data_IF_506660547737
#
_entry.id   IF_506660547737
#
_cell.length_a   1.000
_cell.length_b   1.000
_cell.length_c   1.000
_cell.angle_alpha   90.00
_cell.angle_beta   90.00
_cell.angle_gamma   90.00
#
_symmetry.space_group_name_H-M   'P 1'
#
loop_
_entity.id
_entity.type
_entity.pdbx_description
1 polymer ?
#
# COMPACT_ATOMS: atom_id res chain seq x y z
N UNK A 1 -1.99 14.53 7.31
CA UNK A 1 -0.14 14.81 6.16
C UNK A 1 0.88 14.14 7.24
N UNK A 2 1.48 13.07 6.13
CA UNK A 2 2.54 12.58 6.50
C UNK A 2 3.65 12.63 6.52
N UNK A 3 4.62 12.02 7.76
CA UNK A 3 5.76 12.63 7.90
C UNK A 3 6.84 12.86 6.16
N UNK A 4 6.43 11.68 5.47
CA UNK A 4 7.21 12.25 4.18
C UNK A 4 6.63 12.81 3.84
N UNK A 5 5.40 13.19 3.79
CA UNK A 5 4.98 14.90 2.87
C UNK A 5 5.53 15.84 3.54
N UNK A 6 5.88 15.76 4.51
CA UNK A 6 6.74 17.18 5.15
C UNK A 6 8.24 17.33 4.84
N UNK A 7 9.07 16.12 5.18
CA UNK A 7 10.42 15.84 4.36
C UNK A 7 10.83 15.95 2.59
N UNK A 8 9.47 15.49 2.19
CA UNK A 8 9.71 16.07 1.04
C UNK A 8 9.70 17.72 0.11
N UNK A 9 8.66 18.30 1.00
CA UNK A 9 8.99 19.58 1.10
C UNK A 9 9.95 20.29 1.36
N UNK A 10 10.58 19.95 2.48
CA UNK A 10 11.59 20.50 2.49
C UNK A 10 12.90 20.18 2.20
N UNK A 11 12.80 19.13 1.42
CA UNK A 11 13.85 18.83 0.54
C UNK A 11 13.67 19.19 -1.04
N UNK A 12 12.69 19.53 -1.61
CA UNK A 12 12.36 20.76 -2.51
C UNK A 12 12.58 22.14 -2.49
N UNK A 13 12.19 22.69 -1.11
CA UNK A 13 12.39 24.06 -0.85
C UNK A 13 13.96 24.38 -0.56
N UNK A 14 14.75 22.98 -0.24
CA UNK A 14 16.40 23.08 -0.32
C UNK A 14 17.03 23.15 -1.65
N UNK A 15 16.55 22.33 -2.76
CA UNK A 15 17.01 22.44 -4.27
C UNK A 15 16.41 23.98 -4.35
N UNK A 16 15.25 24.51 -4.53
CA UNK A 16 15.32 25.32 -5.08
C UNK A 16 16.30 26.55 -4.57
N UNK A 17 16.26 26.87 -3.38
CA UNK A 17 17.00 27.42 -3.07
C UNK A 17 18.43 27.56 -3.38
N UNK A 18 19.12 25.99 -3.62
CA UNK A 18 20.61 25.76 -4.15
C UNK A 18 20.29 26.31 -5.95
N UNK A 19 19.70 25.86 -6.64
CA UNK A 19 19.56 26.08 -8.29
C UNK A 19 19.37 27.72 -7.91
N UNK A 20 18.32 28.59 -7.15
CA UNK A 20 18.73 30.20 -7.37
C UNK A 20 20.13 30.27 -6.78
N UNK A 21 20.65 30.08 -5.96
CA UNK A 21 21.66 30.45 -5.57
C UNK A 21 22.72 30.49 -6.69
N UNK A 22 22.77 29.24 -7.87
CA UNK A 22 23.67 28.70 -8.50
C UNK A 22 23.25 29.78 -9.75
N UNK A 23 22.11 29.90 -10.49
CA UNK A 23 21.85 30.66 -11.38
C UNK A 23 21.80 32.11 -11.16
N UNK A 24 22.01 32.39 -9.98
CA UNK A 24 22.36 34.26 -9.65
C UNK A 24 24.16 34.09 -9.38
N UNK A 25 24.80 32.97 -9.45
CA UNK A 25 25.90 33.31 -9.34
C UNK A 25 26.69 33.14 -10.61
N UNK A 26 25.41 32.07 -12.22
CA UNK A 26 25.90 32.13 -12.97
C UNK A 26 25.66 33.36 -14.04
N UNK A 27 24.88 34.22 -13.37
CA UNK A 27 24.69 35.64 -13.81
C UNK A 27 25.59 36.41 -13.43
N UNK A 28 26.64 36.14 -12.81
CA UNK A 28 27.20 36.86 -11.68
C UNK A 28 28.38 37.64 -12.82
N UNK A 29 28.18 38.53 -13.08
CA UNK A 29 28.83 39.80 -13.78
C UNK A 29 28.62 40.91 -13.01
N UNK A 30 27.61 41.18 -12.03
CA UNK A 30 27.30 42.54 -11.63
C UNK A 30 26.77 42.16 -10.02
N UNK A 31 25.97 41.67 -9.67
CA UNK A 31 25.33 41.61 -8.43
C UNK A 31 25.99 41.28 -7.22
N UNK A 32 26.84 41.76 -6.47
CA UNK A 32 27.51 41.77 -5.28
C UNK A 32 27.17 40.15 -4.32
N UNK A 33 27.18 39.24 -4.35
CA UNK A 33 26.29 38.29 -3.01
C UNK A 33 27.28 38.47 -2.28
N UNK A 34 26.60 38.01 -0.68
CA UNK A 34 27.32 38.19 0.31
C UNK A 34 28.41 36.53 0.54
N UNK A 35 29.76 36.88 0.89
CA UNK A 35 30.78 35.94 0.78
C UNK A 35 30.52 34.81 1.08
N UNK A 36 30.12 34.43 2.16
CA UNK A 36 29.68 33.50 2.58
C UNK A 36 29.09 32.32 2.10
N UNK A 37 27.98 32.67 1.08
CA UNK A 37 27.43 31.53 0.55
C UNK A 37 28.21 31.23 -1.04
N UNK A 38 29.36 32.08 -1.20
CA UNK A 38 29.84 32.01 -2.56
C UNK A 38 31.10 30.91 -2.16
N UNK A 39 31.50 30.42 -0.82
CA UNK A 39 32.50 29.64 -0.40
C UNK A 39 32.14 27.52 -1.11
N UNK A 40 33.12 27.59 -1.81
CA UNK A 40 33.05 26.12 -2.54
C UNK A 40 32.57 25.22 -1.92
N UNK A 41 32.87 25.22 -0.42
CA UNK A 41 33.14 24.52 0.43
C UNK A 41 31.26 24.23 1.19
N UNK A 42 31.24 25.06 1.42
CA UNK A 42 29.30 25.18 1.69
C UNK A 42 28.82 24.86 0.61
N UNK A 43 28.75 25.00 -0.70
CA UNK A 43 28.51 24.02 -1.32
C UNK A 43 28.47 22.83 -1.80
N UNK A 44 29.45 22.31 -1.74
CA UNK A 44 29.79 21.31 -1.82
C UNK A 44 29.41 19.87 -0.49
N UNK A 45 28.98 20.72 0.67
CA UNK A 45 28.39 20.26 1.30
C UNK A 45 26.96 20.37 1.90
N UNK A 46 26.32 21.13 1.02
CA UNK A 46 25.04 21.21 0.49
C UNK A 46 24.55 20.09 -0.30
N UNK A 47 25.33 20.24 -1.37
CA UNK A 47 25.21 18.80 -2.99
C UNK A 47 25.11 17.67 -1.46
N UNK A 48 26.03 17.38 -1.19
CA UNK A 48 26.51 15.86 -0.12
C UNK A 48 25.18 15.61 1.17
N UNK A 49 24.71 16.72 1.32
CA UNK A 49 23.14 16.69 2.19
C UNK A 49 22.34 16.19 1.33
N UNK A 50 21.88 17.20 0.10
CA UNK A 50 20.66 16.77 -0.36
C UNK A 50 21.14 15.38 -1.26
N UNK A 51 21.66 14.99 -1.61
CA UNK A 51 22.31 13.35 -2.03
C UNK A 51 22.14 12.32 -0.84
N UNK A 52 22.31 12.70 0.22
CA UNK A 52 22.07 11.72 1.38
C UNK A 52 20.62 11.73 1.51
N UNK A 53 19.85 13.36 1.56
CA UNK A 53 18.35 12.86 1.46
C UNK A 53 17.61 12.45 0.77
N UNK A 54 17.94 12.78 -0.79
CA UNK A 54 17.25 11.67 -1.49
C UNK A 54 17.62 10.34 -1.54
N UNK A 55 18.88 9.41 -1.26
CA UNK A 55 19.30 8.58 -1.18
C UNK A 55 18.24 7.83 0.12
N UNK A 56 18.20 8.24 1.15
CA UNK A 56 17.45 7.91 2.48
C UNK A 56 15.96 8.20 2.23
N UNK A 57 15.27 9.10 1.06
CA UNK A 57 13.67 8.97 0.83
C UNK A 57 13.58 7.78 0.04
N UNK A 58 14.43 7.79 -0.78
CA UNK A 58 14.89 6.31 -2.10
C UNK A 58 14.30 5.16 -1.64
N UNK A 59 15.63 4.98 -0.31
CA UNK A 59 15.74 3.64 0.63
C UNK A 59 14.69 3.20 1.39
N UNK A 60 13.86 4.50 1.94
CA UNK A 60 12.76 4.04 2.97
C UNK A 60 11.43 3.85 1.65
N UNK A 61 11.12 4.59 0.35
CA UNK A 61 10.57 3.87 -0.34
C UNK A 61 10.40 2.45 -1.17
N UNK A 62 11.79 2.06 -1.28
CA UNK A 62 12.29 0.83 -1.95
C UNK A 62 12.09 0.03 -0.75
N UNK A 63 12.69 0.30 0.99
CA UNK A 63 12.21 -0.28 2.30
C UNK A 63 10.51 -0.11 2.94
N UNK A 64 9.92 0.27 1.78
CA UNK A 64 8.44 -0.19 1.84
C UNK A 64 8.43 -2.12 1.90
N UNK A 65 7.94 -2.51 3.50
CA UNK A 65 7.76 -4.03 3.19
C UNK A 65 6.90 -4.21 2.38
N UNK A 66 7.50 -4.93 1.26
CA UNK A 66 6.76 -5.86 0.41
C UNK A 66 6.51 -7.18 1.03
N UNK A 67 6.37 -6.88 2.03
CA UNK A 67 5.98 -8.38 3.21
C UNK A 67 4.43 -7.92 2.62
N UNK A 68 4.19 -8.34 0.88
CA UNK A 68 2.52 -8.26 0.54
C UNK A 68 2.12 -9.90 1.56
N UNK A 69 1.24 -9.25 2.56
CA UNK A 69 0.30 -10.37 2.94
C UNK A 69 0.65 -11.80 3.45
N UNK A 70 2.19 -11.68 3.39
CA UNK A 70 2.72 -13.34 3.95
C UNK A 70 1.77 -13.34 5.34
N UNK A 71 0.66 -14.09 5.16
CA UNK A 71 -0.28 -14.73 6.48
C UNK A 71 0.89 -16.03 7.00
N UNK A 72 1.88 -15.76 7.77
CA UNK A 72 3.09 -16.74 7.96
C UNK A 72 1.66 -17.23 9.19
N UNK A 73 1.74 -18.48 8.92
CA UNK A 73 1.38 -20.46 9.30
C UNK A 73 0.50 -19.70 10.83
N UNK A 74 -0.36 -18.68 10.47
CA UNK A 74 -1.04 -18.29 11.70
C UNK A 74 -2.09 -19.53 11.70
N UNK A 75 -1.95 -20.32 13.15
CA UNK A 75 -2.64 -20.90 12.99
C UNK A 75 -4.52 -19.89 13.61
N UNK A 76 -5.03 -20.76 12.56
CA UNK A 76 -6.47 -20.09 12.33
C UNK A 76 -7.31 -20.64 13.17
N UNK A 77 -8.30 -19.84 13.70
CA UNK A 77 -8.90 -20.15 14.64
C UNK A 77 -10.36 -21.02 14.50
N UNK A 78 -10.81 -22.15 14.52
CA UNK A 78 -11.70 -23.15 13.83
C UNK A 78 -13.07 -23.13 14.29
N UNK A 79 -13.63 -22.48 13.69
CA UNK A 79 -15.62 -22.37 13.90
C UNK A 79 -16.19 -23.26 13.12
N UNK A 80 -16.59 -23.89 13.81
CA UNK A 80 -17.53 -25.33 13.11
C UNK A 80 -18.68 -25.34 13.54
N UNK A 81 -19.44 -25.36 12.38
CA UNK A 81 -21.01 -26.15 12.55
C UNK A 81 -22.01 -25.07 13.32
N UNK A 82 -20.99 -23.72 12.95
CA UNK A 82 -22.22 -22.38 13.20
C UNK A 82 -22.92 -21.89 12.26
N UNK A 83 -24.27 -21.39 12.78
CA UNK A 83 -25.28 -20.70 11.69
C UNK A 83 -25.43 -18.95 12.01
N UNK A 84 -24.67 -18.45 10.97
CA UNK A 84 -24.58 -17.48 11.09
C UNK A 84 -25.87 -16.74 10.27
N UNK A 85 -26.81 -15.92 11.10
CA UNK A 85 -27.73 -15.00 10.64
C UNK A 85 -27.82 -14.10 10.96
N UNK A 86 -28.45 -12.89 10.05
CA UNK A 86 -28.23 -11.41 9.96
C UNK A 86 -27.01 -10.79 10.19
N UNK A 87 -25.84 -11.09 10.35
CA UNK A 87 -24.60 -10.88 11.47
C UNK A 87 -23.31 -10.21 10.52
N UNK A 88 -22.48 -9.64 11.07
CA UNK A 88 -21.50 -9.04 10.47
C UNK A 88 -20.30 -10.26 10.83
N UNK A 89 -19.13 -10.89 9.87
CA UNK A 89 -18.36 -12.18 10.42
C UNK A 89 -17.23 -11.84 10.26
N UNK A 90 -16.31 -11.83 10.67
CA UNK A 90 -14.46 -11.59 10.90
C UNK A 90 -14.01 -12.40 9.99
N UNK A 91 -13.35 -12.51 9.04
CA UNK A 91 -12.64 -13.59 7.83
C UNK A 91 -11.17 -13.53 8.42
N UNK A 92 -10.76 -12.42 8.44
CA UNK A 92 -9.35 -11.92 9.22
C UNK A 92 -8.77 -13.50 10.52
N UNK A 93 -8.12 -14.28 10.35
CA UNK A 93 -7.75 -15.52 11.46
C UNK A 93 -9.04 -16.40 11.38
N UNK A 94 -9.74 -16.86 10.71
CA UNK A 94 -10.55 -17.97 10.93
C UNK A 94 -10.80 -18.92 10.00
N UNK A 95 -10.78 -19.81 10.77
CA UNK A 95 -11.54 -21.25 9.72
C UNK A 95 -12.65 -21.75 9.21
N UNK A 96 -13.24 -21.78 8.91
CA UNK A 96 -15.18 -21.80 9.15
C UNK A 96 -14.90 -23.20 8.36
N UNK A 97 -15.73 -24.07 9.48
CA UNK A 97 -15.89 -25.54 8.83
C UNK A 97 -17.05 -25.94 8.96
N UNK A 98 -18.14 -26.65 8.05
CA UNK A 98 -19.30 -26.97 8.34
C UNK A 98 -20.43 -25.97 8.90
N UNK A 99 -19.93 -24.75 8.24
CA UNK A 99 -21.08 -23.08 9.02
C UNK A 99 -22.12 -23.22 7.79
N UNK A 100 -23.46 -22.54 8.26
CA UNK A 100 -24.13 -22.04 7.33
C UNK A 100 -24.57 -20.29 7.31
N UNK A 101 -24.33 -19.39 6.12
CA UNK A 101 -24.53 -18.54 6.31
C UNK A 101 -25.98 -17.94 5.69
N UNK A 102 -26.72 -17.04 6.27
CA UNK A 102 -27.81 -16.37 5.67
C UNK A 102 -28.29 -14.64 6.03
N UNK A 103 -27.99 -14.09 4.68
CA UNK A 103 -27.99 -13.03 4.85
C UNK A 103 -26.83 -12.06 5.76
N UNK A 104 -25.26 -12.45 5.34
CA UNK A 104 -24.27 -12.25 5.83
C UNK A 104 -23.58 -11.24 5.62
N UNK A 105 -22.61 -10.29 6.31
CA UNK A 105 -22.15 -9.36 5.71
C UNK A 105 -20.48 -9.89 6.59
N UNK A 106 -19.92 -10.08 5.25
CA UNK A 106 -18.23 -10.37 6.09
C UNK A 106 -17.15 -9.33 5.87
N UNK A 107 -16.72 -9.41 7.11
CA UNK A 107 -15.55 -7.95 7.15
C UNK A 107 -13.96 -8.62 7.12
N UNK A 108 -13.71 -8.13 5.91
CA UNK A 108 -12.02 -8.66 5.78
C UNK A 108 -10.99 -7.12 5.54
N UNK A 109 -10.37 -7.51 6.42
CA UNK A 109 -9.52 -6.32 6.31
C UNK A 109 -8.04 -6.80 6.21
N UNK A 110 -7.99 -7.99 5.64
CA UNK A 110 -6.64 -8.44 5.24
C UNK A 110 -5.32 -8.66 5.78
N UNK A 111 -5.49 -8.71 7.36
CA UNK A 111 -4.78 -8.77 8.25
C UNK A 111 -4.11 -10.27 8.73
N UNK A 112 -5.03 -11.27 8.26
CA UNK A 112 -4.59 -12.61 8.68
C UNK A 112 -5.75 -13.97 7.49
N UNK A 113 -5.24 -14.52 6.96
CA UNK A 113 -6.04 -15.61 6.15
C UNK A 113 -7.00 -16.18 6.97
N UNK A 114 -7.48 -16.66 6.03
CA UNK A 114 -8.87 -16.77 6.03
C UNK A 114 -8.74 -18.09 5.05
N UNK A 115 -10.36 -19.48 6.08
CA UNK A 115 -10.38 -20.71 4.78
C UNK A 115 -11.67 -21.16 5.59
N UNK A 116 -12.48 -21.57 4.51
CA UNK A 116 -14.20 -22.02 3.96
C UNK A 116 -14.12 -23.63 4.02
N UNK A 117 -14.24 -24.65 4.65
CA UNK A 117 -14.59 -25.73 4.82
C UNK A 117 -15.59 -26.39 4.49
N UNK A 118 -16.47 -26.74 3.71
CA UNK A 118 -17.35 -27.73 3.30
C UNK A 118 -18.87 -26.59 4.13
N UNK A 119 -18.58 -25.04 3.83
CA UNK A 119 -19.85 -24.17 4.43
C UNK A 119 -20.94 -24.26 3.58
N UNK A 120 -22.48 -23.33 4.01
CA UNK A 120 -23.01 -23.20 2.53
C UNK A 120 -23.27 -21.60 2.61
N UNK A 121 -24.10 -21.21 2.03
CA UNK A 121 -24.83 -19.97 1.88
C UNK A 121 -26.32 -19.96 1.40
N UNK A 122 -27.04 -19.94 2.28
CA UNK A 122 -28.82 -20.30 2.57
C UNK A 122 -29.52 -18.77 2.47
N UNK A 123 -28.43 -17.64 2.28
CA UNK A 123 -28.93 -16.74 2.09
C UNK A 123 -29.52 -16.25 1.11
N UNK A 124 -30.05 -14.84 0.71
CA UNK A 124 -29.95 -14.33 -0.60
C UNK A 124 -28.60 -13.19 -1.29
N UNK A 125 -28.15 -12.79 0.08
CA UNK A 125 -27.51 -11.60 0.17
C UNK A 125 -25.97 -12.47 0.24
N UNK A 126 -25.03 -11.83 0.29
CA UNK A 126 -23.84 -12.06 0.82
C UNK A 126 -22.97 -10.54 0.14
N UNK A 127 -22.50 -9.92 1.70
CA UNK A 127 -21.84 -8.71 1.44
C UNK A 127 -20.57 -8.60 1.72
N UNK A 128 -19.65 -8.32 1.40
CA UNK A 128 -18.11 -8.02 1.66
C UNK A 128 -17.90 -6.53 2.04
N UNK A 129 -17.61 -6.29 3.21
CA UNK A 129 -17.02 -5.04 4.10
C UNK A 129 -15.68 -4.89 4.46
N UNK A 130 -14.50 -4.03 3.85
CA UNK A 130 -13.84 -4.09 4.35
C UNK A 130 -13.21 -2.15 4.99
N UNK A 131 -12.34 -2.22 5.46
CA UNK A 131 -11.69 -0.77 6.08
C UNK A 131 -10.21 -0.57 5.54
N UNK A 132 -10.10 -1.31 5.14
CA UNK A 132 -8.61 -1.54 4.53
C UNK A 132 -8.29 -0.97 2.79
N UNK A 133 -7.85 0.22 2.88
CA UNK A 133 -7.98 1.12 1.44
C UNK A 133 -7.20 0.14 0.30
N UNK A 134 -6.10 -1.23 0.41
CA UNK A 134 -6.14 -2.07 -0.36
C UNK A 134 -6.51 -2.92 -0.93
N UNK A 135 -7.58 -3.33 0.00
CA UNK A 135 -8.44 -4.33 -0.08
C UNK A 135 -9.52 -3.74 -0.84
N UNK A 136 -9.97 -2.45 -0.75
CA UNK A 136 -11.30 -1.63 -0.87
C UNK A 136 -10.64 -1.82 -2.81
N UNK A 137 -9.17 -1.20 -3.02
CA UNK A 137 -9.22 -0.91 -4.49
C UNK A 137 -8.72 -2.30 -4.79
N UNK A 138 -8.73 -3.87 -5.11
CA UNK A 138 -8.92 -4.82 -5.41
C UNK A 138 -10.65 -5.01 -5.60
N UNK A 139 -11.25 -4.98 -4.64
CA UNK A 139 -12.81 -5.21 -4.82
C UNK A 139 -12.84 -4.24 -5.66
N UNK A 140 -12.79 -2.98 -6.08
CA UNK A 140 -13.35 -2.09 -6.42
C UNK A 140 -12.80 -2.39 -8.33
N UNK A 141 -11.66 -2.95 -8.50
CA UNK A 141 -11.11 -3.38 -9.60
C UNK A 141 -11.70 -4.55 -10.06
N UNK A 142 -11.33 -5.60 -9.06
CA UNK A 142 -12.84 -6.66 -9.65
C UNK A 142 -14.28 -6.37 -10.18
N UNK A 143 -14.80 -4.99 -9.70
CA UNK A 143 -16.32 -4.85 -10.21
C UNK A 143 -16.20 -4.23 -11.51
N UNK A 144 -15.06 -3.29 -11.64
CA UNK A 144 -14.59 -2.82 -13.14
C UNK A 144 -14.66 -3.75 -14.22
N UNK A 145 -13.96 -4.65 -13.82
CA UNK A 145 -13.63 -5.56 -14.97
C UNK A 145 -14.65 -6.55 -15.12
N UNK A 146 -15.38 -6.62 -14.21
CA UNK A 146 -16.85 -7.81 -14.34
C UNK A 146 -17.63 -6.58 -15.33
N UNK A 147 -18.12 -5.54 -14.68
CA UNK A 147 -18.65 -4.68 -15.80
C UNK A 147 -18.35 -4.13 -17.03
N UNK A 148 -16.73 -4.45 -17.41
CA UNK A 148 -16.17 -3.55 -18.69
C UNK A 148 -16.39 -5.36 -19.25
N UNK A 149 -16.29 -6.07 -18.95
CA UNK A 149 -16.41 -7.26 -19.62
C UNK A 149 -17.24 -8.53 -19.68
N UNK A 150 -18.53 -8.38 -19.54
CA UNK A 150 -19.70 -9.31 -19.16
C UNK A 150 -19.57 -10.41 -20.06
N UNK A 151 -19.61 -11.66 -19.16
CA UNK A 151 -19.93 -12.82 -19.36
C UNK A 151 -18.47 -13.27 -19.69
N UNK A 152 -17.45 -12.44 -19.42
CA UNK A 152 -15.88 -13.49 -19.17
C UNK A 152 -15.40 -13.77 -17.19
N UNK A 153 -15.04 -14.84 -17.23
CA UNK A 153 -14.54 -15.41 -16.36
C UNK A 153 -13.17 -14.80 -15.94
N UNK A 154 -13.43 -14.01 -15.16
CA UNK A 154 -12.07 -13.00 -14.32
C UNK A 154 -11.60 -14.57 -13.64
N UNK A 155 -10.33 -15.07 -13.72
CA UNK A 155 -9.47 -15.69 -13.04
C UNK A 155 -8.60 -14.99 -12.25
N UNK A 156 -8.36 -15.66 -10.89
CA UNK A 156 -7.96 -14.85 -10.14
C UNK A 156 -6.65 -16.14 -9.99
N UNK A 157 -5.49 -16.05 -10.02
CA UNK A 157 -4.21 -16.55 -9.91
C UNK A 157 -3.00 -16.26 -8.91
N UNK A 158 -2.83 -17.23 -8.09
CA UNK A 158 -1.33 -17.02 -6.93
C UNK A 158 -0.75 -16.85 -8.01
N UNK A 159 0.60 -15.87 -7.18
CA UNK A 159 2.15 -16.12 -8.40
C UNK A 159 2.66 -16.01 -7.00
N UNK A 160 4.13 -16.27 -7.50
CA UNK A 160 5.37 -16.92 -6.97
C UNK A 160 6.00 -15.59 -6.42
N UNK A 161 7.01 -15.53 -5.91
CA UNK A 161 7.98 -14.63 -5.48
C UNK A 161 8.79 -13.96 -6.87
N UNK A 162 8.51 -14.61 -7.94
CA UNK A 162 8.99 -14.40 -9.10
C UNK A 162 8.24 -14.14 -10.17
N UNK A 163 7.16 -13.88 -9.67
CA UNK A 163 5.43 -13.35 -10.77
C UNK A 163 4.97 -14.33 -11.27
N UNK A 164 5.99 -15.80 -11.02
CA UNK A 164 5.30 -17.38 -12.03
C UNK A 164 3.45 -17.20 -11.34
N UNK A 165 3.02 -17.58 -12.41
CA UNK A 165 1.46 -18.39 -11.92
C UNK A 165 2.31 -19.96 -10.78
N UNK A 166 1.24 -20.16 -9.25
CA UNK A 166 1.31 -21.00 -8.95
C UNK A 166 -0.17 -22.36 -9.16
N UNK A 167 0.28 -23.57 -9.52
CA UNK A 167 -0.68 -24.42 -10.22
C UNK A 167 -1.49 -24.96 -9.07
#
# INVERSE_FOLDING_TARGET
MGIQTVVAWIQLALWIIIVVGFLVKLRKDEAEMPLWITSTKVMAVAILIGFCLSSFSLYTAYKRPTDCLHWHDQQLQVIYGKHFKNEVVDLDGNKFDHCEFENVTFRFNGTAGYSFNQCRNTGSSLTIRTDNDAVNAGISLIKILEQGFPGTSIRVSQTDQYGNPIP
#
